data_IF_279222171080
#
_entry.id   IF_279222171080
#
_cell.length_a   1.000
_cell.length_b   1.000
_cell.length_c   1.000
_cell.angle_alpha   90.00
_cell.angle_beta   90.00
_cell.angle_gamma   90.00
#
_symmetry.space_group_name_H-M   'P 1'
#
loop_
_entity.id
_entity.type
_entity.pdbx_description
1 polymer ?
#
# COMPACT_ATOMS: atom_id res chain seq x y z
N UNK A 1 15.57 -79.98 -83.23
CA UNK A 1 16.18 -78.47 -83.11
C UNK A 1 15.37 -77.07 -83.15
N UNK A 2 15.63 -76.45 -82.44
CA UNK A 2 15.26 -74.67 -82.16
C UNK A 2 15.10 -74.59 -80.37
N UNK A 3 15.86 -74.27 -80.38
CA UNK A 3 16.35 -73.12 -79.02
C UNK A 3 15.11 -71.73 -78.73
N UNK A 4 15.08 -72.52 -77.65
CA UNK A 4 14.17 -70.89 -77.00
C UNK A 4 14.75 -70.31 -76.09
N UNK A 5 15.33 -68.84 -75.86
CA UNK A 5 16.12 -68.25 -75.63
C UNK A 5 14.85 -68.06 -73.89
N UNK A 6 15.39 -67.78 -72.87
CA UNK A 6 14.57 -67.59 -71.31
C UNK A 6 14.87 -66.32 -71.48
N UNK A 7 14.27 -65.11 -71.43
CA UNK A 7 14.57 -63.70 -70.62
C UNK A 7 13.86 -63.75 -69.57
N UNK A 8 15.32 -62.94 -69.07
CA UNK A 8 15.01 -62.82 -67.35
C UNK A 8 15.03 -61.76 -66.73
N UNK A 9 13.12 -61.30 -66.94
CA UNK A 9 13.15 -59.68 -66.16
C UNK A 9 13.36 -59.47 -64.79
N UNK A 10 14.60 -58.77 -64.63
CA UNK A 10 14.61 -58.07 -63.15
C UNK A 10 13.83 -57.23 -63.09
N UNK A 11 13.25 -57.59 -62.07
CA UNK A 11 12.06 -56.51 -61.75
C UNK A 11 13.28 -55.81 -60.24
N UNK A 12 13.54 -54.33 -61.03
CA UNK A 12 14.12 -53.76 -59.79
C UNK A 12 12.95 -52.74 -59.16
N UNK A 13 12.59 -53.35 -57.58
CA UNK A 13 11.74 -52.57 -56.95
C UNK A 13 12.35 -51.57 -56.85
N UNK A 14 12.23 -50.19 -56.82
CA UNK A 14 12.95 -48.84 -56.77
C UNK A 14 12.04 -48.48 -54.94
N UNK A 15 12.90 -48.76 -54.19
CA UNK A 15 12.32 -48.44 -52.74
C UNK A 15 12.52 -46.86 -52.92
N UNK A 16 11.42 -45.93 -52.94
CA UNK A 16 11.02 -44.81 -52.57
C UNK A 16 11.22 -44.45 -50.75
N UNK A 17 12.33 -43.65 -50.50
CA UNK A 17 12.08 -43.50 -48.85
C UNK A 17 10.70 -42.94 -48.64
N UNK A 18 9.84 -43.75 -48.01
CA UNK A 18 8.59 -42.82 -47.18
C UNK A 18 9.15 -41.80 -46.35
N UNK A 19 9.03 -40.78 -47.09
CA UNK A 19 9.36 -39.39 -46.11
C UNK A 19 8.29 -39.15 -45.18
N UNK A 20 8.66 -39.81 -43.97
CA UNK A 20 7.78 -39.50 -42.80
C UNK A 20 7.47 -38.19 -42.72
N UNK A 21 6.01 -38.26 -42.55
CA UNK A 21 5.66 -36.46 -42.65
C UNK A 21 6.14 -36.05 -41.04
N UNK A 22 6.84 -35.11 -41.08
CA UNK A 22 7.24 -34.54 -39.50
C UNK A 22 6.04 -34.14 -38.71
N UNK A 23 6.02 -34.53 -38.00
CA UNK A 23 4.67 -34.26 -37.17
C UNK A 23 5.17 -32.87 -36.21
N UNK A 24 4.18 -32.25 -36.25
CA UNK A 24 3.77 -30.81 -35.99
C UNK A 24 3.10 -30.52 -34.26
N UNK A 25 3.75 -29.73 -33.68
CA UNK A 25 2.89 -29.73 -32.29
C UNK A 25 2.87 -28.00 -32.29
N UNK A 26 1.94 -27.64 -31.73
CA UNK A 26 1.68 -26.36 -31.68
C UNK A 26 2.21 -25.65 -30.16
N UNK A 27 2.97 -24.36 -30.40
CA UNK A 27 3.57 -23.96 -29.38
C UNK A 27 3.19 -22.41 -29.07
N UNK A 28 3.55 -22.13 -28.09
CA UNK A 28 4.03 -20.42 -27.29
C UNK A 28 4.88 -19.99 -26.88
N UNK A 29 5.06 -19.14 -26.66
CA UNK A 29 5.76 -18.14 -26.59
C UNK A 29 5.71 -17.84 -25.09
N UNK A 30 6.45 -18.35 -24.59
CA UNK A 30 6.44 -17.92 -22.48
C UNK A 30 7.89 -17.33 -21.67
N UNK A 31 7.18 -16.80 -20.95
CA UNK A 31 8.40 -15.85 -19.93
C UNK A 31 8.46 -17.34 -18.73
N UNK A 32 8.98 -18.06 -18.52
CA UNK A 32 8.69 -19.32 -17.70
C UNK A 32 9.04 -18.19 -15.74
N UNK A 33 9.88 -17.47 -16.01
CA UNK A 33 10.54 -16.95 -14.72
C UNK A 33 9.22 -15.45 -14.51
N UNK A 34 8.69 -15.45 -13.39
CA UNK A 34 8.06 -14.04 -12.98
C UNK A 34 8.17 -14.04 -11.42
N UNK A 35 8.56 -12.93 -11.09
CA UNK A 35 8.62 -12.28 -10.00
C UNK A 35 7.37 -11.88 -9.50
N UNK A 36 6.51 -12.04 -8.55
CA UNK A 36 5.73 -11.69 -7.49
C UNK A 36 5.90 -10.71 -6.62
N UNK A 37 5.33 -9.50 -7.27
CA UNK A 37 5.12 -8.72 -6.09
C UNK A 37 3.44 -8.58 -5.01
N UNK A 38 4.53 -8.38 -3.59
CA UNK A 38 2.93 -8.73 -2.52
C UNK A 38 2.94 -8.01 -1.88
N UNK A 39 1.81 -7.24 -1.02
CA UNK A 39 1.90 -6.27 -0.47
C UNK A 39 2.56 -6.11 0.97
N UNK A 40 3.39 -5.46 1.72
CA UNK A 40 4.26 -6.05 2.83
C UNK A 40 3.91 -5.63 4.14
N UNK A 41 2.93 -5.19 4.15
CA UNK A 41 1.66 -4.83 5.07
C UNK A 41 0.68 -4.03 4.56
N UNK A 42 -0.57 -4.55 5.89
CA UNK A 42 -1.88 -4.06 5.21
C UNK A 42 -2.43 -2.75 5.15
N UNK A 43 -2.94 -2.12 4.08
CA UNK A 43 -3.43 -1.17 4.42
C UNK A 43 -4.39 -0.77 2.92
N UNK A 44 -4.18 0.46 2.32
CA UNK A 44 -5.09 1.21 1.26
C UNK A 44 -3.75 1.17 0.23
N UNK A 45 -4.08 0.66 -1.18
CA UNK A 45 -3.60 1.13 -2.45
C UNK A 45 -3.58 2.57 -2.86
N UNK A 46 -3.04 3.56 -2.77
CA UNK A 46 -2.94 4.81 -3.47
C UNK A 46 -3.55 4.51 -4.92
N UNK A 47 -3.93 5.65 -5.67
CA UNK A 47 -4.51 5.93 -7.00
C UNK A 47 -2.21 5.30 -7.90
N UNK A 48 -2.94 4.75 -8.77
CA UNK A 48 -1.59 4.33 -9.71
C UNK A 48 -2.10 4.00 -11.20
N UNK A 49 -1.42 4.11 -11.77
CA UNK A 49 -1.31 3.88 -13.61
C UNK A 49 -1.33 2.72 -13.93
N UNK A 50 -0.09 2.19 -13.26
CA UNK A 50 0.27 0.45 -13.96
C UNK A 50 -0.76 -0.60 -14.41
N UNK A 51 -0.39 -0.94 -15.64
CA UNK A 51 -1.64 -1.80 -16.24
C UNK A 51 -0.61 -3.05 -16.69
N UNK A 52 -1.62 -3.76 -17.00
CA UNK A 52 -1.10 -5.39 -17.44
C UNK A 52 -0.13 -5.29 -18.79
N UNK A 53 1.02 -5.63 -19.12
CA UNK A 53 1.85 -5.02 -20.66
C UNK A 53 2.53 -4.14 -20.22
N UNK A 54 2.55 -3.54 -19.27
CA UNK A 54 3.68 -2.43 -19.10
C UNK A 54 5.19 -2.89 -18.79
N UNK A 55 6.09 -2.21 -19.26
CA UNK A 55 7.50 -2.41 -19.42
C UNK A 55 8.03 -1.62 -17.92
N UNK A 56 8.61 -2.44 -16.77
CA UNK A 56 9.39 -1.96 -15.54
C UNK A 56 10.71 -2.25 -15.43
N UNK A 57 11.35 -1.79 -14.72
CA UNK A 57 12.57 -1.79 -14.21
C UNK A 57 12.59 -2.35 -12.73
N UNK A 58 13.73 -2.77 -12.28
CA UNK A 58 13.96 -3.16 -10.97
C UNK A 58 14.33 -1.71 -10.28
N UNK A 59 13.33 -1.43 -9.26
CA UNK A 59 13.37 -0.53 -7.99
C UNK A 59 12.72 0.85 -8.57
N UNK A 60 11.60 0.66 -10.17
CA UNK A 60 10.72 1.50 -10.02
C UNK A 60 9.45 1.46 -9.30
N UNK A 61 8.54 2.10 -8.87
CA UNK A 61 7.78 2.33 -7.93
C UNK A 61 6.10 1.74 -8.47
N UNK A 62 5.93 0.89 -8.30
CA UNK A 62 4.41 -0.18 -8.46
C UNK A 62 3.14 0.69 -7.65
N UNK A 63 3.58 0.71 -6.77
CA UNK A 63 2.09 0.77 -5.70
C UNK A 63 3.11 1.67 -4.48
N UNK A 64 2.13 2.85 -4.07
CA UNK A 64 2.06 3.09 -2.89
C UNK A 64 0.93 2.99 -2.03
N UNK A 65 1.28 2.72 -0.32
CA UNK A 65 0.30 2.64 0.49
C UNK A 65 -0.16 3.86 1.22
N UNK A 66 -1.72 4.17 1.51
CA UNK A 66 -2.05 5.32 2.25
C UNK A 66 -1.43 5.24 3.61
N UNK A 67 -1.16 6.34 3.76
CA UNK A 67 -0.75 6.73 5.48
C UNK A 67 -1.91 7.10 5.89
N UNK A 68 -2.79 6.64 7.38
CA UNK A 68 -3.50 7.36 8.45
C UNK A 68 -3.13 8.63 8.63
N UNK A 69 -3.31 9.73 8.41
CA UNK A 69 -3.05 10.83 9.30
C UNK A 69 -3.71 11.12 10.44
N UNK A 70 -2.20 11.40 11.69
CA UNK A 70 -3.36 12.16 12.92
C UNK A 70 -3.27 13.60 13.53
N UNK A 71 -4.31 14.13 13.45
CA UNK A 71 -4.46 15.49 13.53
C UNK A 71 -4.57 16.31 15.02
N UNK A 72 -3.77 17.44 15.26
CA UNK A 72 -4.21 18.41 16.28
C UNK A 72 -5.82 18.25 16.37
N UNK A 73 -6.34 18.42 17.61
CA UNK A 73 -7.98 18.24 17.72
C UNK A 73 -8.24 19.49 18.23
N UNK A 74 -7.13 20.45 18.88
CA UNK A 74 -7.40 21.71 18.94
C UNK A 74 -5.91 22.73 19.04
N UNK A 75 -5.98 23.89 19.10
CA UNK A 75 -4.55 24.99 18.74
C UNK A 75 -3.87 24.70 19.99
N UNK A 76 -2.71 24.44 19.52
CA UNK A 76 -1.91 24.48 21.17
C UNK A 76 -0.37 24.71 20.39
N UNK A 77 0.31 24.47 21.78
CA UNK A 77 1.85 24.16 21.73
C UNK A 77 2.31 22.89 22.03
N UNK A 78 3.52 21.88 21.06
CA UNK A 78 3.81 20.69 21.62
C UNK A 78 5.02 20.76 22.65
N UNK A 79 4.69 20.58 23.83
CA UNK A 79 5.56 20.71 25.04
C UNK A 79 6.68 18.80 24.93
N UNK A 80 6.12 17.99 23.99
CA UNK A 80 6.75 16.67 24.20
C UNK A 80 6.86 16.05 22.99
N UNK A 81 7.17 15.30 22.33
CA UNK A 81 6.82 14.20 21.39
C UNK A 81 8.11 12.51 21.62
N UNK A 82 7.15 11.88 22.07
CA UNK A 82 7.86 10.79 22.11
C UNK A 82 7.96 9.37 21.01
N UNK A 83 7.68 9.93 20.11
CA UNK A 83 7.92 8.97 19.09
C UNK A 83 8.18 9.15 18.01
N UNK A 84 8.93 8.06 17.18
CA UNK A 84 9.96 8.26 16.00
C UNK A 84 9.59 7.34 14.82
N UNK A 85 9.45 7.70 13.46
CA UNK A 85 9.32 7.07 12.40
C UNK A 85 9.72 5.42 12.60
N UNK A 86 8.87 4.66 12.29
CA UNK A 86 9.37 2.94 12.67
C UNK A 86 8.68 2.79 14.34
N UNK A 87 8.46 3.20 14.84
CA UNK A 87 8.06 2.74 16.53
C UNK A 87 6.24 2.48 16.42
N UNK A 88 6.09 1.40 17.11
CA UNK A 88 5.05 0.67 17.60
C UNK A 88 4.30 1.76 18.67
N UNK A 89 3.53 2.10 18.19
CA UNK A 89 2.55 3.42 18.89
C UNK A 89 1.65 2.86 20.37
N UNK A 90 1.25 1.81 20.11
CA UNK A 90 0.88 1.03 21.50
C UNK A 90 2.18 1.18 22.66
N UNK A 91 3.17 0.61 22.19
CA UNK A 91 4.63 0.40 23.31
C UNK A 91 4.60 1.92 23.58
N UNK A 92 4.52 3.03 22.49
CA UNK A 92 5.24 4.69 23.53
C UNK A 92 3.89 4.48 24.17
N UNK A 93 2.67 4.60 23.90
CA UNK A 93 1.90 4.91 24.05
C UNK A 93 1.57 4.46 26.00
N UNK A 94 1.72 3.06 25.55
CA UNK A 94 1.92 2.33 26.97
C UNK A 94 2.82 3.17 28.39
N UNK A 95 4.33 3.03 27.50
CA UNK A 95 5.37 4.12 27.98
C UNK A 95 5.17 5.74 28.92
N UNK A 96 4.67 6.64 27.77
CA UNK A 96 4.75 7.89 28.13
C UNK A 96 3.52 8.08 27.99
N UNK A 97 1.89 7.93 27.90
CA UNK A 97 0.74 7.85 27.52
C UNK A 97 0.21 8.77 26.46
N UNK A 98 1.84 8.48 25.55
CA UNK A 98 0.87 9.21 24.25
C UNK A 98 2.34 9.41 23.12
N UNK A 99 2.00 9.35 22.45
CA UNK A 99 2.93 10.03 20.80
C UNK A 99 3.35 11.34 21.50
N UNK A 100 2.89 11.99 21.57
CA UNK A 100 3.05 13.40 21.89
C UNK A 100 1.80 14.18 22.70
N UNK A 101 2.87 15.62 23.48
CA UNK A 101 1.22 16.10 24.47
C UNK A 101 1.15 17.75 24.09
N UNK A 102 0.59 18.06 24.00
CA UNK A 102 -0.30 19.63 23.44
C UNK A 102 -0.72 20.45 24.90
N UNK A 103 -0.08 21.53 25.02
CA UNK A 103 -1.03 22.42 25.61
C UNK A 103 -1.17 23.39 25.07
N UNK A 104 -2.98 23.62 25.77
CA UNK A 104 -3.86 23.93 25.27
C UNK A 104 -3.54 26.00 24.59
N UNK A 105 -3.38 26.36 23.94
CA UNK A 105 -3.81 28.19 23.67
C UNK A 105 -3.50 29.05 24.85
N UNK A 106 -4.74 28.71 25.54
CA UNK A 106 -5.29 28.60 26.54
C UNK A 106 -5.38 28.08 27.77
N UNK A 107 -4.37 27.63 28.74
CA UNK A 107 -4.17 26.24 29.37
C UNK A 107 -4.85 26.30 30.68
N UNK A 108 -5.38 28.15 31.39
CA UNK A 108 -5.97 28.07 32.53
C UNK A 108 -7.42 28.26 32.18
N UNK A 109 -8.42 27.80 33.29
CA UNK A 109 -9.51 28.27 33.30
C UNK A 109 -10.43 28.42 35.18
N UNK A 110 -11.26 29.08 34.91
CA UNK A 110 -12.19 29.60 36.27
C UNK A 110 -13.10 28.47 36.48
N UNK A 111 -12.74 27.74 37.44
CA UNK A 111 -14.28 26.89 38.02
C UNK A 111 -14.88 27.74 38.62
N UNK A 112 -15.92 28.16 37.99
CA UNK A 112 -16.91 29.28 38.76
C UNK A 112 -17.94 28.98 39.17
N UNK A 113 -19.19 29.40 40.18
CA UNK A 113 -20.31 29.06 40.42
C UNK A 113 -21.05 30.15 40.80
N UNK A 114 -22.17 30.66 39.97
CA UNK A 114 -23.24 31.03 40.16
C UNK A 114 -23.89 31.40 41.60
N UNK A 115 -23.54 30.89 42.39
CA UNK A 115 -24.31 30.59 43.71
C UNK A 115 -23.80 32.09 44.63
N UNK A 116 -22.34 32.95 44.41
CA UNK A 116 -22.18 34.27 44.60
C UNK A 116 -22.29 35.10 43.90
N UNK A 117 -23.18 35.05 42.36
CA UNK A 117 -23.43 36.31 41.87
C UNK A 117 -24.54 36.96 42.48
N UNK A 118 -24.62 38.49 41.83
CA UNK A 118 -25.51 39.11 42.29
C UNK A 118 -26.73 38.68 42.29
N UNK A 119 -27.60 38.91 42.88
CA UNK A 119 -28.99 39.03 43.13
C UNK A 119 -29.83 38.78 41.95
N UNK A 120 -29.51 39.26 40.92
CA UNK A 120 -30.46 39.40 39.79
C UNK A 120 -30.22 37.81 39.12
N UNK A 121 -31.83 37.62 38.76
CA UNK A 121 -31.87 36.43 38.21
C UNK A 121 -30.49 36.16 36.40
N UNK A 122 -30.52 37.72 36.11
CA UNK A 122 -29.68 37.84 35.01
C UNK A 122 -28.09 37.18 34.69
N UNK A 123 -27.66 37.20 35.95
CA UNK A 123 -26.01 37.10 36.08
C UNK A 123 -26.25 35.58 36.24
N UNK A 124 -26.87 34.87 36.72
CA UNK A 124 -27.21 33.72 37.05
C UNK A 124 -27.31 32.43 35.73
N UNK A 125 -27.97 33.15 35.06
CA UNK A 125 -28.47 32.58 33.25
C UNK A 125 -27.03 33.00 32.77
N UNK A 126 -25.83 31.89 32.45
CA UNK A 126 -24.84 31.95 31.22
C UNK A 126 -25.23 30.83 30.19
N UNK A 127 -24.65 31.34 28.85
CA UNK A 127 -24.45 30.61 27.82
C UNK A 127 -22.86 30.00 27.26
N UNK A 128 -22.37 29.08 27.13
CA UNK A 128 -21.30 28.91 26.52
C UNK A 128 -20.66 29.50 25.53
N UNK A 129 -20.08 30.22 25.37
CA UNK A 129 -19.58 31.07 24.19
C UNK A 129 -19.57 32.28 24.43
N UNK A 130 -20.46 32.74 26.04
CA UNK A 130 -20.41 34.21 26.71
C UNK A 130 -19.24 34.53 27.28
N UNK A 131 -18.64 35.93 26.89
CA UNK A 131 -17.78 36.46 27.51
C UNK A 131 -17.75 37.19 28.63
N UNK A 132 -16.70 37.17 29.44
CA UNK A 132 -16.75 37.17 30.93
C UNK A 132 -15.94 38.34 31.19
N UNK A 133 -15.54 39.21 31.89
CA UNK A 133 -14.54 39.95 32.48
C UNK A 133 -13.97 39.50 33.84
N UNK A 134 -12.76 38.86 33.90
CA UNK A 134 -11.80 38.45 35.06
C UNK A 134 -11.46 39.35 36.28
N UNK A 135 -11.38 39.61 37.42
CA UNK A 135 -10.77 40.15 38.11
C UNK A 135 -10.71 39.58 39.21
N UNK A 136 -8.84 40.03 40.01
CA UNK A 136 -8.48 39.06 41.38
C UNK A 136 -7.97 40.87 41.65
N UNK A 137 -7.98 41.21 42.75
CA UNK A 137 -7.68 42.52 42.95
C UNK A 137 -7.58 44.10 41.94
N UNK A 138 -6.17 43.98 41.50
CA UNK A 138 -5.96 44.98 40.21
C UNK A 138 -5.71 44.33 39.10
N UNK A 139 -5.57 42.95 39.29
CA UNK A 139 -5.12 42.13 37.68
C UNK A 139 -7.04 42.23 37.52
N UNK A 140 -6.78 41.87 36.02
CA UNK A 140 -7.98 41.96 35.36
C UNK A 140 -7.11 41.34 34.08
N UNK A 141 -8.54 40.70 33.39
CA UNK A 141 -8.71 40.00 32.52
C UNK A 141 -10.01 39.64 31.78
N UNK A 142 -9.75 38.71 30.48
CA UNK A 142 -11.21 38.75 30.18
C UNK A 142 -11.23 37.08 29.73
N UNK A 143 -12.67 36.40 29.59
CA UNK A 143 -12.16 35.00 29.67
C UNK A 143 -13.91 34.50 28.61
N UNK A 144 -14.30 33.51 28.25
CA UNK A 144 -14.89 33.19 27.77
C UNK A 144 -15.66 31.47 28.64
N UNK A 145 -16.85 31.52 28.44
CA UNK A 145 -17.47 30.35 29.00
C UNK A 145 -17.37 29.18 27.81
N UNK A 146 -16.88 27.95 28.59
CA UNK A 146 -17.04 27.14 27.89
C UNK A 146 -18.07 25.86 27.96
N UNK A 147 -17.86 26.27 29.38
CA UNK A 147 -18.64 25.23 29.90
C UNK A 147 -19.75 25.12 30.89
N UNK A 148 -21.15 25.42 31.11
CA UNK A 148 -22.03 25.45 32.22
C UNK A 148 -23.10 23.67 32.49
N UNK A 149 -23.12 24.20 33.92
CA UNK A 149 -23.38 22.93 34.27
C UNK A 149 -24.41 23.01 35.64
N UNK A 150 -25.17 23.57 35.80
CA UNK A 150 -26.39 23.99 36.57
C UNK A 150 -25.52 25.07 37.27
N UNK A 151 -25.50 25.36 38.47
CA UNK A 151 -24.63 26.96 38.85
C UNK A 151 -23.22 27.20 39.06
N UNK A 152 -22.25 25.37 38.37
CA UNK A 152 -21.23 25.66 37.97
C UNK A 152 -20.88 26.00 36.50
N UNK A 153 -19.91 26.76 36.48
CA UNK A 153 -19.50 26.95 34.78
C UNK A 153 -17.72 27.28 34.86
N UNK A 154 -17.24 27.15 33.73
CA UNK A 154 -15.78 27.15 33.55
C UNK A 154 -16.22 28.01 32.35
N UNK A 155 -14.84 28.89 33.05
CA UNK A 155 -14.22 30.34 31.74
C UNK A 155 -12.91 30.01 31.66
N UNK A 156 -12.88 29.72 30.37
CA UNK A 156 -11.27 29.91 29.77
C UNK A 156 -11.13 31.15 29.63
N UNK A 157 -9.47 31.09 30.21
CA UNK A 157 -8.91 32.87 30.20
C UNK A 157 -8.37 33.00 29.46
N UNK A 158 -8.95 34.18 28.31
CA UNK A 158 -8.06 34.62 27.33
C UNK A 158 -6.98 35.81 27.25
N UNK A 159 -7.46 36.56 28.36
CA UNK A 159 -6.05 37.36 28.91
C UNK A 159 -6.34 37.84 30.14
N UNK A 160 -5.60 37.95 30.79
CA UNK A 160 -4.84 38.77 32.06
C UNK A 160 -3.65 37.43 32.87
N UNK A 161 -2.89 37.87 33.99
CA UNK A 161 -2.51 37.06 34.82
C UNK A 161 -2.78 36.89 36.10
N UNK A 162 -2.94 35.76 36.02
CA UNK A 162 -3.80 34.62 36.82
C UNK A 162 -3.08 33.27 36.93
N UNK A 163 -3.18 32.62 38.37
CA UNK A 163 -2.30 31.49 38.74
C UNK A 163 -3.02 30.73 39.58
N UNK A 164 -2.67 29.69 39.16
CA UNK A 164 -3.53 28.55 39.78
C UNK A 164 -3.81 28.73 41.14
N UNK A 165 -5.07 28.29 40.96
CA UNK A 165 -5.61 28.54 42.70
C UNK A 165 -6.21 29.96 42.97
N UNK A 166 -5.62 30.96 41.89
CA UNK A 166 -6.14 32.00 42.33
C UNK A 166 -7.60 32.42 42.64
N UNK A 167 -8.27 33.27 43.51
CA UNK A 167 -9.98 33.25 43.69
C UNK A 167 -9.77 34.24 42.66
N UNK A 168 -10.64 33.97 41.64
CA UNK A 168 -11.32 35.39 41.00
C UNK A 168 -12.74 35.26 40.37
N UNK A 169 -13.55 36.81 40.29
CA UNK A 169 -14.65 36.83 40.29
C UNK A 169 -14.22 37.38 38.71
N UNK A 170 -16.26 36.69 38.49
CA UNK A 170 -16.36 36.92 37.13
C UNK A 170 -17.39 38.48 36.75
N UNK A 171 -17.68 38.70 35.80
CA UNK A 171 -18.19 40.18 35.51
C UNK A 171 -18.97 40.03 34.11
N UNK A 172 -19.90 40.15 33.58
CA UNK A 172 -20.72 40.35 32.09
C UNK A 172 -20.12 41.95 31.95
N UNK A 173 -20.07 42.78 32.97
CA UNK A 173 -19.66 44.51 32.21
C UNK A 173 -18.23 44.31 32.68
N UNK A 174 -17.41 45.65 31.43
CA UNK A 174 -16.31 45.77 31.60
C UNK A 174 -15.71 46.63 32.94
N UNK A 175 -17.03 46.84 33.35
CA UNK A 175 -16.94 47.97 34.64
C UNK A 175 -16.49 47.31 35.88
N UNK A 176 -16.60 46.22 35.95
CA UNK A 176 -16.61 45.26 37.20
C UNK A 176 -17.47 45.75 38.51
N UNK A 177 -19.13 46.09 38.10
CA UNK A 177 -19.91 46.39 38.68
C UNK A 177 -20.25 45.31 39.35
N UNK A 178 -20.75 45.58 41.13
CA UNK A 178 -20.77 44.54 41.68
C UNK A 178 -22.37 43.57 40.95
N UNK A 179 -23.65 44.89 40.89
CA UNK A 179 -24.58 44.22 40.03
C UNK A 179 -24.56 43.81 38.40
N UNK A 180 -23.32 43.85 38.15
CA UNK A 180 -22.89 42.43 36.83
C UNK A 180 -21.78 41.38 37.15
N UNK A 181 -22.25 40.98 38.45
CA UNK A 181 -20.76 39.78 39.08
C UNK A 181 -22.10 38.89 38.80
N UNK A 182 -21.52 37.65 37.47
CA UNK A 182 -21.82 36.56 37.60
C UNK A 182 -21.34 35.19 39.00
N UNK A 183 -20.49 35.78 39.50
CA UNK A 183 -20.28 35.13 40.77
C UNK A 183 -18.43 34.96 40.90
N UNK A 184 -17.85 33.80 41.61
CA UNK A 184 -16.38 33.58 41.33
C UNK A 184 -15.99 32.15 41.52
N UNK A 185 -14.84 31.86 40.91
CA UNK A 185 -14.62 30.70 40.53
C UNK A 185 -12.57 30.31 41.20
N UNK A 186 -12.40 29.29 41.28
CA UNK A 186 -10.79 29.43 41.54
C UNK A 186 -10.00 29.29 39.86
N UNK A 187 -9.05 29.68 39.66
CA UNK A 187 -8.29 29.69 38.00
C UNK A 187 -8.13 27.56 38.74
N UNK A 188 -8.11 27.17 37.75
CA UNK A 188 -7.18 26.02 37.37
C UNK A 188 -6.72 25.53 35.89
N UNK A 189 -5.94 24.68 35.55
CA UNK A 189 -5.40 23.93 34.42
C UNK A 189 -5.73 23.45 33.73
N UNK A 190 -6.14 23.55 32.59
CA UNK A 190 -7.10 22.00 32.15
C UNK A 190 -6.10 21.09 31.76
N UNK A 191 -6.05 19.81 32.01
CA UNK A 191 -5.19 18.48 31.77
C UNK A 191 -4.74 18.93 29.78
N UNK A 192 -3.02 18.74 29.84
CA UNK A 192 -2.48 18.68 28.61
C UNK A 192 -2.73 17.40 27.96
N UNK A 193 -2.86 18.02 26.40
CA UNK A 193 -3.44 17.19 25.58
C UNK A 193 -2.96 15.98 25.03
N UNK A 194 -2.87 14.67 25.16
CA UNK A 194 -2.01 13.60 24.73
C UNK A 194 -2.68 13.11 23.17
N UNK A 195 -1.34 12.76 22.53
CA UNK A 195 -1.81 12.48 21.28
C UNK A 195 -1.75 11.00 21.11
N UNK A 196 -2.95 10.24 20.78
CA UNK A 196 -2.62 8.51 20.91
C UNK A 196 -3.22 8.16 19.18
N UNK A 197 -2.38 7.32 18.71
CA UNK A 197 -3.36 6.54 17.94
C UNK A 197 -2.84 5.03 17.97
N UNK A 198 -3.27 4.35 16.96
CA UNK A 198 -3.04 2.83 17.11
C UNK A 198 -2.03 2.61 15.90
N UNK A 199 -1.09 1.81 15.38
CA UNK A 199 -0.51 1.29 14.32
C UNK A 199 0.84 1.99 14.75
N UNK A 200 2.06 1.75 13.17
CA UNK A 200 3.18 2.18 13.56
C UNK A 200 3.23 3.42 13.03
N UNK A 201 4.27 4.17 13.60
CA UNK A 201 4.63 5.66 13.29
C UNK A 201 5.22 5.52 11.74
N UNK A 202 4.50 5.88 10.69
CA UNK A 202 5.12 6.37 9.45
C UNK A 202 6.41 7.64 9.45
N UNK A 203 5.50 9.08 9.79
CA UNK A 203 6.60 10.00 9.88
C UNK A 203 5.82 10.74 11.21
N UNK A 204 6.48 11.39 11.58
CA UNK A 204 6.74 12.74 12.46
C UNK A 204 6.78 13.83 12.28
N UNK A 205 5.45 15.01 11.75
CA UNK A 205 5.71 16.30 11.32
C UNK A 205 6.23 17.13 12.55
N UNK A 206 5.92 17.23 13.35
CA UNK A 206 6.19 17.96 14.50
C UNK A 206 7.15 17.81 15.67
N UNK A 207 7.85 19.20 15.79
CA UNK A 207 8.59 18.79 16.90
C UNK A 207 8.15 19.92 18.56
N UNK A 208 9.36 19.85 19.12
CA UNK A 208 8.94 19.92 20.70
C UNK A 208 9.45 21.34 20.83
N UNK A 209 8.00 22.42 21.01
CA UNK A 209 8.29 23.65 20.79
C UNK A 209 7.44 24.26 19.48
N UNK A 210 7.22 23.65 19.04
CA UNK A 210 6.25 23.55 18.06
C UNK A 210 4.64 24.29 18.50
N UNK A 211 3.90 25.41 17.39
CA UNK A 211 2.90 26.24 17.86
C UNK A 211 2.04 25.11 16.52
N UNK A 212 0.55 24.28 17.01
CA UNK A 212 0.16 23.98 15.87
C UNK A 212 -1.47 24.69 15.74
N UNK A 213 -2.33 24.02 14.94
CA UNK A 213 -3.58 24.16 15.01
C UNK A 213 -4.59 23.06 14.80
N UNK A 214 -5.78 23.24 15.07
CA UNK A 214 -6.70 22.28 15.19
C UNK A 214 -6.46 21.76 13.44
N UNK A 215 -6.37 20.69 13.24
CA UNK A 215 -6.68 19.98 11.69
C UNK A 215 -4.93 19.84 11.42
N UNK A 216 -3.98 20.72 12.05
CA UNK A 216 -2.72 20.34 11.74
C UNK A 216 -2.16 18.71 11.43
N UNK A 217 -1.70 17.80 10.70
CA UNK A 217 -0.97 16.54 10.69
C UNK A 217 0.15 16.76 11.92
N UNK A 218 -0.06 15.83 12.99
CA UNK A 218 1.28 15.69 13.94
C UNK A 218 2.22 14.39 13.31
N UNK A 219 1.23 13.38 12.72
CA UNK A 219 2.03 11.86 12.75
C UNK A 219 1.23 11.33 11.03
N UNK A 220 2.07 10.74 10.93
CA UNK A 220 1.57 9.52 9.54
C UNK A 220 1.17 8.36 9.93
N UNK A 221 0.50 7.04 9.73
CA UNK A 221 0.72 5.73 10.77
C UNK A 221 0.34 4.66 10.01
N UNK A 222 0.97 3.83 9.96
CA UNK A 222 0.69 2.58 9.38
C UNK A 222 0.06 1.34 10.03
N UNK A 223 -0.67 0.54 9.43
CA UNK A 223 -0.92 -0.83 9.65
C UNK A 223 -0.19 -1.15 11.00
N UNK A 224 -0.06 -1.32 12.45
CA UNK A 224 0.58 -2.50 13.04
C UNK A 224 1.25 -3.26 12.67
N UNK A 225 0.90 -4.38 11.73
CA UNK A 225 2.37 -5.19 11.13
C UNK A 225 2.75 -4.89 10.12
N UNK A 226 2.79 -3.33 9.53
CA UNK A 226 4.40 -2.77 8.55
C UNK A 226 5.50 -3.21 9.33
N UNK A 227 6.62 -3.50 8.83
CA UNK A 227 8.26 -3.75 9.07
C UNK A 227 8.46 -2.45 9.69
N UNK A 228 9.02 -2.61 10.81
CA UNK A 228 9.66 -1.07 11.27
C UNK A 228 10.15 -0.36 10.01
N UNK A 229 11.02 -1.05 9.49
CA UNK A 229 11.49 0.15 8.17
C UNK A 229 11.03 0.13 6.97
N UNK A 230 9.35 -0.38 6.42
CA UNK A 230 9.07 -0.06 5.43
C UNK A 230 8.32 0.94 5.02
N UNK A 231 8.77 1.40 3.82
CA UNK A 231 8.22 2.86 2.86
C UNK A 231 6.65 2.54 2.89
N UNK A 232 6.16 3.64 2.55
CA UNK A 232 4.82 3.62 1.63
C UNK A 232 4.89 3.11 0.28
N UNK A 233 6.23 2.62 -0.33
CA UNK A 233 6.30 2.48 -1.70
C UNK A 233 6.68 1.64 -2.03
N UNK A 234 6.10 0.70 -2.59
CA UNK A 234 6.22 -1.08 -3.20
C UNK A 234 6.58 -0.72 -4.48
N UNK A 235 8.26 -1.02 -4.20
CA UNK A 235 9.11 -1.15 -5.76
C UNK A 235 9.38 -2.55 -6.60
N UNK A 236 9.47 -2.78 -7.58
CA UNK A 236 9.54 -3.87 -8.67
C UNK A 236 11.06 -4.23 -8.27
N UNK A 237 11.22 -5.45 -7.65
CA UNK A 237 12.45 -6.23 -7.22
C UNK A 237 13.26 -6.81 -8.61
N UNK A 238 12.46 -6.65 -9.92
CA UNK A 238 12.95 -7.49 -10.88
C UNK A 238 12.69 -6.25 -12.03
N UNK A 239 13.67 -6.42 -12.98
CA UNK A 239 12.86 -5.66 -14.39
C UNK A 239 12.10 -6.60 -14.75
N UNK A 240 11.05 -6.45 -16.22
CA UNK A 240 10.22 -7.46 -16.78
C UNK A 240 9.13 -6.66 -17.45
N UNK A 241 8.01 -7.35 -18.00
CA UNK A 241 6.65 -7.00 -18.19
C UNK A 241 5.62 -7.15 -17.48
N UNK A 242 4.64 -6.29 -17.07
CA UNK A 242 3.36 -6.86 -15.66
C UNK A 242 2.60 -7.82 -16.38
N UNK A 243 2.87 -8.88 -16.21
CA UNK A 243 1.97 -10.27 -16.89
C UNK A 243 0.77 -10.09 -16.15
N UNK A 244 0.14 -10.21 -14.75
CA UNK A 244 -0.65 -9.79 -14.21
C UNK A 244 -0.99 -8.93 -13.45
N UNK A 245 -1.92 -8.09 -13.21
CA UNK A 245 -2.54 -7.14 -12.37
C UNK A 245 -3.39 -7.61 -11.27
N UNK A 246 -3.71 -8.34 -10.06
CA UNK A 246 -4.18 -8.63 -9.74
C UNK A 246 -5.36 -7.73 -8.60
N UNK A 247 -5.17 -6.28 -8.64
CA UNK A 247 -5.63 -5.10 -7.58
C UNK A 247 -5.48 -3.79 -8.44
N UNK A 248 -6.67 -2.66 -7.56
CA UNK A 248 -7.06 -1.58 -8.47
C UNK A 248 -6.55 -0.43 -7.37
N UNK A 249 -6.57 0.18 -8.02
CA UNK A 249 -6.39 1.70 -7.25
C UNK A 249 -7.48 2.13 -6.48
N UNK A 250 -7.11 2.16 -5.30
CA UNK A 250 -7.98 2.62 -4.24
C UNK A 250 -8.32 1.22 -3.13
N UNK A 251 -7.92 -0.05 -3.56
CA UNK A 251 -8.22 -1.17 -3.03
C UNK A 251 -7.56 -1.61 -2.18
N UNK A 252 -7.93 -2.42 -0.60
CA UNK A 252 -7.68 -2.54 0.50
C UNK A 252 -7.41 -3.94 0.46
N UNK A 253 -6.00 -4.04 1.09
CA UNK A 253 -5.08 -5.28 0.63
C UNK A 253 -4.71 -5.79 2.11
N UNK A 254 -4.07 -6.82 2.08
CA UNK A 254 -3.71 -7.37 3.00
C UNK A 254 -2.14 -8.16 3.19
N UNK A 255 -1.55 -8.12 3.65
CA UNK A 255 -0.30 -8.23 3.98
C UNK A 255 -0.34 -9.99 3.25
N UNK A 256 0.90 -9.96 2.35
CA UNK A 256 1.23 -10.77 1.40
C UNK A 256 0.52 -11.01 0.08
N UNK A 257 -0.76 -10.31 -0.03
CA UNK A 257 -1.42 -10.32 -0.98
C UNK A 257 -0.69 -10.05 -2.05
N UNK A 258 -0.83 -10.63 -3.20
CA UNK A 258 -0.32 -10.73 -4.43
C UNK A 258 -1.51 -9.69 -5.39
N UNK A 259 -0.25 -8.52 -5.84
CA UNK A 259 -0.53 -7.12 -6.09
C UNK A 259 -0.42 -7.48 -7.76
N UNK A 260 0.85 -7.69 -8.63
CA UNK A 260 0.97 -8.16 -9.65
C UNK A 260 1.98 -9.11 -9.83
N UNK A 261 2.15 -9.73 -11.11
CA UNK A 261 3.36 -10.62 -11.30
C UNK A 261 4.57 -10.08 -12.74
N UNK A 262 5.69 -9.58 -12.58
CA UNK A 262 6.51 -9.47 -13.32
C UNK A 262 6.69 -10.42 -14.03
N UNK A 263 7.31 -10.78 -15.32
CA UNK A 263 7.50 -11.46 -16.47
C UNK A 263 8.70 -11.47 -17.00
N UNK A 264 9.93 -12.13 -16.68
CA UNK A 264 11.12 -11.79 -17.11
C UNK A 264 11.85 -11.87 -18.13
N UNK A 265 11.35 -10.82 -19.32
CA UNK A 265 11.96 -11.03 -20.63
C UNK A 265 12.95 -11.33 -21.12
N UNK A 266 13.73 -11.34 -20.33
CA UNK A 266 15.23 -11.84 -20.91
C UNK A 266 15.21 -13.45 -20.70
N UNK A 267 14.29 -13.77 -20.10
CA UNK A 267 14.74 -15.44 -20.59
C UNK A 267 13.22 -15.85 -20.92
N UNK A 268 12.67 -15.47 -22.40
CA UNK A 268 11.69 -15.95 -23.21
C UNK A 268 12.15 -18.34 -23.27
N UNK A 269 11.61 -18.49 -23.57
CA UNK A 269 11.02 -20.00 -23.71
C UNK A 269 10.32 -20.23 -24.88
N UNK A 270 10.13 -21.06 -26.38
CA UNK A 270 9.23 -21.64 -26.67
C UNK A 270 8.25 -22.91 -25.78
N UNK A 271 7.39 -22.90 -25.53
CA UNK A 271 6.52 -24.07 -24.58
C UNK A 271 5.75 -24.81 -25.64
N UNK A 272 5.84 -25.83 -25.67
CA UNK A 272 5.08 -26.97 -26.34
C UNK A 272 4.48 -28.25 -25.85
N UNK A 273 3.39 -28.04 -26.35
CA UNK A 273 2.70 -29.81 -26.07
C UNK A 273 3.04 -30.64 -26.97
N UNK A 274 3.74 -31.91 -26.30
CA UNK A 274 4.05 -33.07 -27.09
C UNK A 274 3.00 -34.07 -26.60
N UNK A 275 2.46 -34.61 -27.87
CA UNK A 275 1.76 -35.48 -27.86
C UNK A 275 2.48 -36.79 -27.13
N UNK A 276 2.09 -37.85 -26.56
CA UNK A 276 2.00 -39.13 -25.57
C UNK A 276 2.94 -39.72 -26.56
N UNK A 277 2.16 -39.96 -27.72
CA UNK A 277 3.28 -40.75 -28.70
C UNK A 277 4.27 -40.43 -29.43
N UNK A 278 4.39 -39.09 -29.14
CA UNK A 278 5.77 -38.42 -29.82
C UNK A 278 7.33 -38.37 -28.53
N UNK A 279 6.43 -38.59 -27.60
CA UNK A 279 7.24 -38.33 -26.06
C UNK A 279 8.93 -38.95 -26.43
N UNK A 280 8.45 -40.13 -26.79
CA UNK A 280 9.93 -41.12 -27.42
C UNK A 280 10.84 -40.44 -28.47
N UNK A 281 10.22 -39.63 -29.42
CA UNK A 281 11.09 -39.16 -30.47
C UNK A 281 12.14 -38.00 -29.87
N UNK A 282 12.01 -37.24 -28.52
CA UNK A 282 12.31 -35.98 -28.31
C UNK A 282 13.08 -36.43 -26.70
N UNK A 283 13.68 -35.57 -27.11
CA UNK A 283 14.94 -36.01 -26.16
C UNK A 283 15.66 -34.32 -25.00
N UNK A 284 15.62 -34.19 -24.27
CA UNK A 284 16.63 -32.97 -23.99
C UNK A 284 18.14 -32.91 -24.30
N UNK A 285 18.35 -31.69 -24.80
CA UNK A 285 19.62 -31.25 -25.78
C UNK A 285 19.41 -31.54 -27.19
N UNK A 286 18.43 -32.18 -27.65
CA UNK A 286 17.81 -32.14 -28.94
C UNK A 286 17.71 -30.61 -29.82
N UNK A 287 18.11 -30.71 -30.82
CA UNK A 287 17.89 -29.13 -31.56
C UNK A 287 16.43 -29.85 -32.61
N UNK A 288 15.67 -29.20 -32.03
CA UNK A 288 14.23 -28.69 -33.08
C UNK A 288 13.85 -27.44 -33.66
N UNK A 289 13.54 -27.71 -35.09
CA UNK A 289 13.41 -27.28 -36.14
C UNK A 289 11.68 -26.46 -35.57
N UNK A 290 11.36 -24.72 -35.86
CA UNK A 290 10.21 -24.30 -35.18
C UNK A 290 10.04 -23.19 -36.09
N UNK A 291 8.58 -23.13 -36.33
CA UNK A 291 8.22 -21.27 -36.85
C UNK A 291 7.35 -20.49 -35.99
N UNK A 292 7.61 -19.56 -35.99
CA UNK A 292 6.50 -17.83 -35.06
C UNK A 292 5.78 -17.32 -36.23
N UNK A 293 4.45 -17.84 -35.60
CA UNK A 293 3.43 -16.92 -37.12
C UNK A 293 4.01 -15.62 -37.02
N UNK A 294 4.26 -14.44 -36.09
CA UNK A 294 4.63 -13.66 -36.40
C UNK A 294 5.80 -12.91 -37.64
N UNK A 295 6.72 -14.62 -38.07
CA UNK A 295 7.74 -14.10 -38.80
C UNK A 295 7.28 -15.02 -39.91
N UNK A 296 6.30 -15.52 -40.14
CA UNK A 296 5.91 -16.16 -41.77
C UNK A 296 6.51 -17.95 -41.49
N UNK A 297 6.83 -17.94 -42.52
CA UNK A 297 7.68 -19.27 -43.08
C UNK A 297 8.57 -19.46 -42.64
N UNK A 298 9.63 -18.65 -41.80
CA UNK A 298 10.77 -17.87 -41.12
C UNK A 298 11.28 -19.44 -40.32
N UNK A 299 11.87 -20.30 -40.72
CA UNK A 299 12.57 -21.61 -39.80
C UNK A 299 13.43 -20.93 -38.81
N UNK A 300 13.20 -21.24 -37.61
CA UNK A 300 14.25 -20.91 -36.48
C UNK A 300 14.61 -22.50 -35.88
N UNK A 301 15.59 -22.54 -35.14
CA UNK A 301 15.93 -23.77 -34.50
C UNK A 301 16.50 -23.64 -33.10
N UNK A 302 15.77 -24.33 -32.09
CA UNK A 302 16.44 -24.25 -30.64
C UNK A 302 16.48 -25.43 -30.19
N UNK A 303 17.00 -25.42 -29.20
CA UNK A 303 17.71 -27.20 -28.15
C UNK A 303 16.38 -26.92 -27.47
N UNK A 304 15.94 -28.29 -27.01
CA UNK A 304 15.18 -28.75 -26.16
C UNK A 304 16.33 -28.70 -24.43
N UNK A 305 15.50 -27.82 -23.84
CA UNK A 305 15.75 -27.40 -22.73
C UNK A 305 15.77 -28.96 -21.77
N UNK A 306 14.01 -28.81 -21.50
CA UNK A 306 13.98 -29.14 -20.52
C UNK A 306 12.10 -30.42 -21.12
N UNK A 307 11.93 -31.26 -20.85
CA UNK A 307 10.97 -32.41 -21.33
C UNK A 307 10.16 -32.55 -20.08
N UNK A 308 9.25 -31.45 -19.76
CA UNK A 308 8.56 -31.67 -17.86
C UNK A 308 7.98 -33.77 -17.95
N UNK A 309 8.54 -34.39 -16.91
CA UNK A 309 7.95 -35.70 -16.56
C UNK A 309 6.24 -35.77 -16.00
N UNK A 310 5.65 -34.69 -16.15
CA UNK A 310 4.20 -34.62 -15.48
C UNK A 310 3.16 -34.59 -16.61
N UNK A 311 2.57 -35.49 -17.57
CA UNK A 311 1.63 -35.00 -18.38
C UNK A 311 0.19 -34.45 -18.19
N UNK A 312 -0.21 -33.12 -18.89
CA UNK A 312 -1.44 -32.81 -18.77
C UNK A 312 -2.57 -33.32 -19.67
N UNK A 313 -3.84 -34.02 -18.75
CA UNK A 313 -4.56 -35.02 -19.74
C UNK A 313 -5.76 -33.71 -20.44
N UNK A 314 -5.42 -33.89 -21.91
CA UNK A 314 -6.19 -32.97 -22.50
C UNK A 314 -7.36 -33.84 -23.09
N UNK A 315 -8.82 -33.66 -23.07
CA UNK A 315 -9.98 -34.12 -23.84
C UNK A 315 -9.48 -35.76 -23.48
N UNK A 316 -8.64 -36.26 -25.11
CA UNK A 316 -8.22 -38.04 -25.28
C UNK A 316 -6.99 -38.28 -25.33
N UNK A 317 -6.34 -37.18 -25.11
CA UNK A 317 -5.00 -37.82 -24.61
C UNK A 317 -4.20 -36.88 -23.83
N UNK A 318 -3.02 -37.32 -23.59
CA UNK A 318 -2.09 -37.36 -22.78
C UNK A 318 -0.55 -36.12 -23.54
N UNK A 319 -0.77 -34.73 -22.95
CA UNK A 319 0.50 -33.51 -23.43
C UNK A 319 1.21 -33.70 -22.35
N UNK A 320 3.14 -33.80 -22.44
CA UNK A 320 3.76 -33.25 -21.81
C UNK A 320 4.37 -31.68 -22.39
N UNK A 321 4.96 -31.15 -21.67
CA UNK A 321 5.13 -29.55 -21.75
C UNK A 321 6.79 -29.88 -22.31
N UNK A 322 7.10 -29.28 -23.33
CA UNK A 322 8.41 -29.25 -24.49
C UNK A 322 9.03 -27.88 -23.89
N UNK A 323 9.84 -27.71 -23.63
CA UNK A 323 10.76 -26.42 -23.41
C UNK A 323 11.82 -25.86 -24.27
N UNK A 324 11.75 -25.45 -24.96
CA UNK A 324 12.92 -24.95 -25.94
C UNK A 324 13.70 -23.78 -26.37
N UNK A 325 14.72 -23.86 -26.49
CA UNK A 325 14.74 -22.22 -26.60
C UNK A 325 14.90 -21.72 -27.67
N UNK A 326 14.85 -19.97 -27.48
CA UNK A 326 14.87 -18.97 -28.69
C UNK A 326 15.85 -18.51 -29.09
N UNK A 327 15.91 -17.90 -29.96
CA UNK A 327 17.36 -17.00 -30.69
C UNK A 327 17.03 -15.80 -30.18
N UNK A 328 18.17 -15.01 -29.77
CA UNK A 328 18.17 -13.86 -29.43
C UNK A 328 18.51 -12.71 -30.02
N UNK A 329 18.44 -13.03 -30.95
CA UNK A 329 18.62 -11.71 -32.38
C UNK A 329 17.77 -11.48 -33.06
N UNK A 330 16.49 -11.97 -32.60
CA UNK A 330 14.87 -11.61 -32.61
C UNK A 330 13.81 -11.02 -32.04
N UNK A 331 13.86 -9.95 -32.15
CA UNK A 331 12.83 -9.75 -31.41
C UNK A 331 11.33 -10.30 -30.87
N UNK A 332 11.29 -11.59 -30.08
CA UNK A 332 10.28 -12.65 -29.26
C UNK A 332 9.67 -11.60 -28.28
N UNK A 333 8.64 -11.74 -28.27
CA UNK A 333 7.28 -11.61 -27.07
C UNK A 333 6.40 -12.59 -26.68
N UNK A 334 6.16 -13.27 -25.06
CA UNK A 334 5.27 -13.92 -24.65
C UNK A 334 3.99 -13.18 -25.61
N UNK A 335 3.40 -14.85 -25.67
CA UNK A 335 2.11 -15.00 -25.85
C UNK A 335 1.97 -14.92 -28.04
N UNK A 336 3.29 -15.19 -28.80
CA UNK A 336 3.44 -15.74 -29.72
C UNK A 336 3.47 -17.01 -29.67
N UNK A 337 2.08 -17.17 -31.04
CA UNK A 337 1.83 -18.75 -31.38
C UNK A 337 3.44 -19.16 -32.48
N UNK A 338 3.88 -20.13 -32.29
CA UNK A 338 4.20 -21.33 -33.54
C UNK A 338 4.31 -22.78 -33.45
N UNK A 339 4.99 -23.26 -34.21
CA UNK A 339 4.64 -24.80 -34.82
C UNK A 339 6.40 -25.11 -34.66
N UNK A 340 6.13 -26.52 -33.64
CA UNK A 340 7.44 -27.12 -33.72
C UNK A 340 7.17 -28.29 -34.62
N UNK A 341 8.43 -28.92 -35.08
CA UNK A 341 8.53 -30.00 -35.96
C UNK A 341 9.22 -30.98 -35.35
N UNK A 342 8.53 -32.56 -35.14
CA UNK A 342 9.45 -33.28 -34.64
C UNK A 342 9.10 -34.22 -35.63
N UNK A 343 10.67 -34.87 -35.00
CA UNK A 343 11.04 -36.21 -36.14
C UNK A 343 11.94 -35.45 -37.21
N UNK A 344 12.55 -34.94 -37.63
CA UNK A 344 13.52 -34.59 -38.18
C UNK A 344 14.97 -34.97 -38.47
#
# INVERSE_FOLDING_TARGET
>A
MKKGLTWMLCLMMAILPCAAAAQTAEAIVIAPVTVKVTAPYSGTLLPFDLRAGDTVRSGDVLFSMDEIPVYAREDGKVTAVFAQAGDDAEGIISRYGGLAVLEPVHPMYVAASTREAYNDAENKWLNAGEMLYLKKGNDKGTGRVTQVNGEEYAVEILTGSFEVDDSVQCFRESGYANDSSTGKGKVKRYPDVRVTSAGRVASVRVAAGDSVKAGDVLFTMRDPTAPKDAGSDIAATAGGAVSLLGVRSGDRVVRGQLLCEIADLTRLELSCDLDEMDIAQVREGDVLSYTLDAYGDRVFTGTVRELRPIGTKKTNASYFDLRISLPDDVRILPGMNGTVRIGE
#
